data_IF_387892472625
#
_entry.id   IF_387892472625
#
_cell.length_a   1.000
_cell.length_b   1.000
_cell.length_c   1.000
_cell.angle_alpha   90.00
_cell.angle_beta   90.00
_cell.angle_gamma   90.00
#
_symmetry.space_group_name_H-M   'P 1'
#
loop_
_entity.id
_entity.type
_entity.pdbx_description
1 polymer ?
#
# COMPACT_ATOMS: atom_id res chain seq x y z
N UNK A 1 4.46 4.91 -4.96
CA UNK A 1 4.69 5.59 -3.78
C UNK A 1 3.30 5.47 -3.46
N UNK A 2 2.84 4.84 -2.38
CA UNK A 2 1.10 5.24 -1.43
C UNK A 2 1.48 6.40 -0.43
N UNK A 3 0.79 7.50 -0.98
CA UNK A 3 0.79 8.90 0.14
C UNK A 3 0.73 8.89 1.37
N UNK A 4 0.20 7.76 1.81
CA UNK A 4 0.62 7.09 3.38
C UNK A 4 1.85 7.04 4.12
N UNK A 5 2.53 6.47 3.28
CA UNK A 5 4.29 6.00 3.72
C UNK A 5 4.27 7.39 4.29
N UNK A 6 4.18 8.52 3.83
CA UNK A 6 5.15 10.15 4.13
C UNK A 6 4.45 10.49 5.65
N UNK A 7 3.11 9.88 6.03
CA UNK A 7 3.04 9.76 7.57
C UNK A 7 4.18 9.13 8.55
N UNK A 8 4.77 8.31 8.08
CA UNK A 8 5.80 7.42 8.63
C UNK A 8 7.10 8.71 9.03
N UNK A 9 7.51 9.77 8.08
CA UNK A 9 8.85 10.23 8.26
C UNK A 9 8.34 10.70 9.65
N UNK A 10 7.16 11.38 10.01
CA UNK A 10 6.81 11.82 11.71
C UNK A 10 7.56 11.42 12.76
N UNK A 11 7.56 9.90 12.12
CA UNK A 11 8.02 8.84 13.36
C UNK A 11 8.90 8.65 13.57
N UNK A 12 9.94 9.57 12.33
CA UNK A 12 11.95 9.53 13.06
C UNK A 12 12.15 10.31 13.39
N UNK A 13 13.11 9.84 14.67
CA UNK A 13 13.82 10.21 15.62
C UNK A 13 14.36 11.58 15.11
N UNK A 14 14.36 12.94 15.71
CA UNK A 14 15.16 14.01 15.40
C UNK A 14 14.01 14.63 14.41
N UNK A 15 13.24 14.66 13.62
CA UNK A 15 12.29 15.34 12.49
C UNK A 15 10.99 16.24 13.43
N UNK A 16 11.09 17.09 13.38
CA UNK A 16 10.15 18.12 14.11
C UNK A 16 8.66 18.05 13.23
N UNK A 17 9.12 18.25 11.94
CA UNK A 17 8.29 18.25 10.80
C UNK A 17 8.45 17.76 9.61
N UNK A 18 7.57 17.83 8.21
CA UNK A 18 7.95 17.24 7.19
C UNK A 18 6.96 18.35 6.05
N UNK A 19 7.47 18.57 5.03
CA UNK A 19 6.26 18.62 3.62
C UNK A 19 6.68 17.83 2.76
N UNK A 20 5.84 17.42 2.03
CA UNK A 20 5.88 16.60 1.02
C UNK A 20 5.50 17.10 -0.36
N UNK A 21 5.65 17.58 -1.58
CA UNK A 21 5.97 18.41 -2.73
C UNK A 21 5.70 17.35 -3.95
N UNK A 22 4.77 17.77 -5.12
CA UNK A 22 5.25 16.75 -6.34
C UNK A 22 6.40 17.68 -7.24
N UNK A 23 7.51 17.14 -7.87
CA UNK A 23 8.54 17.52 -7.93
C UNK A 23 8.22 18.11 -9.70
N UNK A 24 7.32 18.16 -10.00
CA UNK A 24 6.58 18.49 -11.41
C UNK A 24 6.54 19.84 -11.68
N UNK A 25 4.95 19.41 -10.32
CA UNK A 25 3.79 20.38 -10.50
C UNK A 25 4.37 21.92 -9.45
N UNK A 26 5.26 21.13 -8.53
CA UNK A 26 5.37 22.04 -6.72
C UNK A 26 4.42 22.08 -5.67
N UNK A 27 2.87 21.14 -6.47
CA UNK A 27 2.05 21.39 -5.71
C UNK A 27 2.45 20.63 -4.18
N UNK A 28 2.07 20.57 -2.80
CA UNK A 28 1.82 19.85 -2.00
C UNK A 28 0.92 19.04 -2.01
N UNK A 29 1.48 17.83 -1.55
CA UNK A 29 0.86 16.62 -1.26
C UNK A 29 0.51 15.86 -0.26
N UNK A 30 1.73 16.42 0.73
CA UNK A 30 0.97 16.40 2.37
C UNK A 30 2.26 16.83 3.36
N UNK A 31 1.84 16.89 4.31
CA UNK A 31 2.43 17.92 5.73
C UNK A 31 2.12 17.61 7.27
N UNK A 32 3.26 17.58 7.37
CA UNK A 32 3.08 16.94 9.42
C UNK A 32 4.10 17.49 10.20
N UNK A 33 3.71 17.96 11.61
CA UNK A 33 4.88 18.21 12.69
C UNK A 33 4.56 19.98 12.19
N UNK A 34 5.69 20.11 13.31
CA UNK A 34 5.62 21.54 13.36
C UNK A 34 7.14 21.59 12.33
N UNK A 35 6.27 22.60 11.70
CA UNK A 35 6.54 23.78 10.62
C UNK A 35 6.66 25.24 10.09
N UNK A 36 7.43 25.79 8.92
CA UNK A 36 7.63 27.01 8.86
C UNK A 36 5.94 26.97 7.97
N UNK A 37 5.53 28.04 7.69
CA UNK A 37 3.92 28.55 7.07
C UNK A 37 4.25 27.98 5.40
N UNK A 38 5.20 28.18 5.28
CA UNK A 38 5.21 28.47 3.53
C UNK A 38 6.61 26.99 3.21
N UNK A 39 6.81 25.77 4.48
CA UNK A 39 7.76 24.69 3.89
C UNK A 39 7.39 24.03 2.55
N UNK A 40 6.34 24.57 1.88
CA UNK A 40 6.07 23.80 0.40
C UNK A 40 6.71 24.22 -0.41
N UNK A 41 6.30 25.88 -0.29
CA UNK A 41 7.41 27.16 -1.25
C UNK A 41 9.06 26.15 -1.55
N UNK A 42 9.26 26.67 0.31
CA UNK A 42 10.81 26.38 0.23
C UNK A 42 11.25 24.96 -0.29
N UNK A 43 10.40 23.83 -0.07
CA UNK A 43 10.90 22.43 -0.56
C UNK A 43 10.87 22.15 -2.24
N UNK A 44 9.68 23.10 -2.75
CA UNK A 44 9.49 23.04 -4.35
C UNK A 44 11.01 24.15 -5.17
N UNK A 45 10.89 24.67 -4.55
CA UNK A 45 12.04 26.13 -4.86
C UNK A 45 13.54 25.64 -4.72
N UNK A 46 13.70 24.82 -3.44
CA UNK A 46 15.52 24.31 -3.53
C UNK A 46 15.54 23.53 -3.79
N UNK A 47 14.26 22.28 -4.01
CA UNK A 47 14.22 20.83 -4.48
C UNK A 47 14.86 21.36 -5.88
N UNK A 48 14.11 21.78 -6.59
CA UNK A 48 14.06 22.20 -8.45
C UNK A 48 14.88 23.09 -8.20
N UNK A 49 15.81 23.90 -7.71
CA UNK A 49 17.24 24.68 -7.88
C UNK A 49 18.28 23.74 -7.96
N UNK A 50 18.56 22.36 -6.94
CA UNK A 50 19.17 21.69 -6.61
C UNK A 50 19.17 20.90 -7.66
N UNK A 51 18.39 20.41 -8.74
CA UNK A 51 17.97 19.44 -9.80
C UNK A 51 18.92 20.39 -10.37
N UNK A 52 17.97 21.45 -10.89
CA UNK A 52 19.23 22.59 -12.09
C UNK A 52 20.63 22.56 -12.42
N UNK A 53 21.41 22.74 -10.77
CA UNK A 53 22.43 22.95 -10.78
C UNK A 53 23.17 21.18 -10.42
N UNK A 54 22.46 20.30 -10.54
CA UNK A 54 23.21 18.71 -10.49
C UNK A 54 23.21 18.83 -12.03
N UNK A 55 22.16 18.99 -12.86
CA UNK A 55 22.28 19.14 -14.11
C UNK A 55 23.32 19.82 -15.01
N UNK A 56 23.46 21.43 -14.56
CA UNK A 56 24.42 22.30 -15.25
C UNK A 56 25.55 21.10 -14.57
N UNK A 57 26.31 20.59 -13.84
CA UNK A 57 27.43 19.99 -13.43
C UNK A 57 27.36 18.64 -13.90
N UNK A 58 26.39 18.16 -14.85
CA UNK A 58 26.89 16.90 -15.09
C UNK A 58 26.64 15.57 -14.02
N UNK A 59 26.25 15.96 -13.06
CA UNK A 59 25.25 14.54 -11.89
C UNK A 59 24.65 14.04 -12.06
N UNK A 60 24.29 12.99 -11.69
CA UNK A 60 23.41 12.29 -12.11
C UNK A 60 21.94 12.47 -11.16
N UNK A 61 21.84 13.36 -10.57
CA UNK A 61 20.63 14.33 -9.76
C UNK A 61 21.31 14.72 -8.49
N UNK A 62 19.84 15.21 -7.71
CA UNK A 62 20.58 16.06 -6.09
C UNK A 62 20.32 14.73 -5.52
N UNK A 63 21.05 14.24 -4.29
CA UNK A 63 20.61 13.28 -3.76
C UNK A 63 20.07 13.82 -2.38
N UNK A 64 20.66 15.38 -1.90
CA UNK A 64 20.18 15.84 -0.81
C UNK A 64 20.84 17.04 -0.79
N UNK A 65 19.79 18.31 0.46
CA UNK A 65 20.06 19.60 0.04
C UNK A 65 19.90 20.05 1.50
N UNK A 66 21.15 20.34 2.79
CA UNK A 66 21.00 20.61 4.18
C UNK A 66 21.12 22.59 3.76
N UNK A 67 20.02 22.56 4.33
CA UNK A 67 20.22 24.04 4.85
C UNK A 67 20.36 24.44 6.83
N UNK A 68 21.13 24.67 7.11
CA UNK A 68 21.50 25.04 8.65
C UNK A 68 21.65 26.64 8.66
N UNK A 69 19.87 26.75 8.87
CA UNK A 69 19.54 28.37 9.63
C UNK A 69 18.70 28.33 10.23
N UNK A 70 18.28 29.16 10.58
CA UNK A 70 17.31 29.19 12.23
C UNK A 70 16.59 28.19 12.61
N UNK A 71 16.06 27.22 11.08
CA UNK A 71 15.81 26.00 11.35
C UNK A 71 16.78 25.25 10.40
N UNK A 72 17.13 24.20 10.87
CA UNK A 72 17.77 23.16 9.70
C UNK A 72 16.32 22.69 8.78
N UNK A 73 17.00 22.46 7.56
CA UNK A 73 16.26 21.72 6.61
C UNK A 73 17.35 20.71 5.90
N UNK A 74 16.40 19.68 5.67
CA UNK A 74 16.77 18.73 4.80
C UNK A 74 15.91 18.24 3.53
N UNK A 75 16.13 18.60 2.53
CA UNK A 75 15.32 18.10 1.43
C UNK A 75 15.99 17.04 0.76
N UNK A 76 15.18 16.37 0.53
CA UNK A 76 15.85 14.97 -0.65
C UNK A 76 14.65 14.82 -1.35
N UNK A 77 15.08 13.94 -2.89
CA UNK A 77 13.94 13.56 -3.66
C UNK A 77 13.68 12.20 -4.04
N UNK A 78 12.59 11.60 -3.85
CA UNK A 78 12.24 10.61 -3.96
C UNK A 78 11.34 10.47 -5.13
N UNK A 79 11.57 9.63 -6.17
CA UNK A 79 10.87 9.42 -7.22
C UNK A 79 10.32 10.84 -7.74
N UNK A 80 9.31 10.67 -7.68
CA UNK A 80 8.27 12.13 -8.33
C UNK A 80 8.35 13.12 -7.23
N UNK A 81 8.64 12.98 -6.11
CA UNK A 81 8.33 14.17 -5.01
C UNK A 81 9.81 14.83 -4.35
N UNK A 82 9.83 15.72 -4.03
CA UNK A 82 10.54 16.42 -3.12
C UNK A 82 10.03 16.59 -1.41
N UNK A 83 10.79 15.96 -0.84
CA UNK A 83 10.40 15.81 0.75
C UNK A 83 11.34 16.83 1.42
N UNK A 84 10.57 17.79 2.54
CA UNK A 84 11.56 18.71 2.90
C UNK A 84 10.92 18.02 4.37
N UNK A 85 11.96 17.62 5.50
CA UNK A 85 12.13 17.65 6.89
C UNK A 85 12.96 18.68 7.77
N UNK A 86 12.15 19.56 8.56
CA UNK A 86 12.58 20.34 9.75
C UNK A 86 13.41 19.43 11.00
N UNK A 87 14.74 19.67 11.19
CA UNK A 87 15.33 18.77 12.34
C UNK A 87 16.42 19.24 13.21
N UNK A 88 16.88 18.82 14.30
CA UNK A 88 17.44 19.77 15.57
C UNK A 88 18.29 19.26 15.69
N UNK A 89 18.76 17.97 16.03
CA UNK A 89 20.03 17.38 16.41
C UNK A 89 20.34 16.01 16.10
N UNK A 90 19.52 15.78 14.68
CA UNK A 90 20.11 14.65 13.81
C UNK A 90 21.44 15.07 12.80
N UNK A 91 21.69 13.76 12.26
CA UNK A 91 22.67 13.68 10.96
C UNK A 91 21.86 13.98 9.97
N UNK A 92 22.27 14.99 8.83
CA UNK A 92 21.46 14.75 8.17
C UNK A 92 21.59 13.88 7.48
N UNK A 93 22.67 12.97 7.35
CA UNK A 93 23.00 11.54 6.67
C UNK A 93 22.36 10.67 6.84
N UNK A 94 22.34 10.28 8.44
CA UNK A 94 21.42 9.42 9.15
C UNK A 94 20.02 9.56 8.65
N UNK A 95 19.49 10.94 8.81
CA UNK A 95 18.23 11.30 8.21
C UNK A 95 17.99 10.71 7.15
N UNK A 96 18.45 11.29 5.72
CA UNK A 96 18.14 10.27 4.71
C UNK A 96 18.15 9.33 4.60
N UNK A 97 19.22 8.21 5.57
CA UNK A 97 18.41 7.10 5.25
C UNK A 97 17.42 6.84 5.89
N UNK A 98 17.17 7.20 6.88
CA UNK A 98 15.80 6.99 7.51
C UNK A 98 14.64 7.42 6.77
N UNK A 99 14.54 8.47 6.44
CA UNK A 99 13.83 8.67 4.76
C UNK A 99 13.98 7.67 4.06
N UNK A 100 14.43 7.29 3.56
CA UNK A 100 14.68 6.09 2.62
C UNK A 100 14.12 4.81 2.99
N UNK A 101 14.41 4.50 4.07
CA UNK A 101 14.39 3.12 4.60
C UNK A 101 12.78 3.31 4.94
N UNK A 102 11.87 4.10 5.60
CA UNK A 102 10.60 4.89 5.81
C UNK A 102 9.72 4.45 4.65
N UNK A 103 9.99 5.04 3.68
CA UNK A 103 9.21 4.99 2.28
C UNK A 103 9.32 3.75 1.46
N UNK A 104 10.66 2.99 1.73
CA UNK A 104 10.58 2.06 0.73
C UNK A 104 9.25 1.11 1.02
N UNK A 105 8.95 1.04 0.19
CA UNK A 105 7.59 0.11 -0.65
C UNK A 105 8.04 -1.32 0.05
N UNK A 106 7.14 -1.64 0.86
CA UNK A 106 7.44 -3.40 1.80
C UNK A 106 8.11 -3.74 0.17
N UNK A 107 8.82 -4.87 0.05
CA UNK A 107 8.68 -5.55 -0.78
C UNK A 107 8.17 -7.27 -0.65
N UNK A 108 6.37 -7.14 -0.89
CA UNK A 108 5.79 -7.97 -0.77
C UNK A 108 5.58 -8.98 -1.58
N UNK A 109 6.67 -9.39 -2.63
CA UNK A 109 6.47 -9.83 -3.93
C UNK A 109 6.22 -11.36 -3.09
N UNK A 110 7.35 -12.36 -2.23
CA UNK A 110 7.54 -13.44 -1.76
C UNK A 110 7.65 -13.95 -2.64
N UNK A 111 7.54 -15.40 -2.25
CA UNK A 111 7.79 -16.63 -3.22
C UNK A 111 6.72 -16.43 -4.53
N UNK A 112 7.43 -16.97 -5.98
CA UNK A 112 6.24 -16.53 -6.76
C UNK A 112 4.92 -17.51 -7.35
N UNK A 113 5.59 -18.60 -6.91
CA UNK A 113 4.55 -20.05 -6.71
C UNK A 113 3.57 -19.44 -6.11
N UNK A 114 3.73 -19.36 -4.74
CA UNK A 114 2.91 -19.30 -3.57
C UNK A 114 1.71 -17.35 -4.09
N UNK A 115 2.35 -16.86 -4.35
CA UNK A 115 1.95 -15.66 -5.23
C UNK A 115 0.81 -16.16 -6.54
N UNK A 116 1.41 -16.78 -7.18
CA UNK A 116 0.35 -17.28 -8.47
C UNK A 116 -0.86 -18.36 -7.86
N UNK A 117 -0.28 -18.71 -6.83
CA UNK A 117 -1.35 -19.86 -5.89
C UNK A 117 -2.47 -18.30 -5.11
N UNK A 118 -1.91 -17.27 -4.36
CA UNK A 118 -2.67 -16.05 -4.12
C UNK A 118 -3.78 -15.99 -4.87
N UNK A 119 -3.11 -15.37 -6.09
CA UNK A 119 -3.87 -14.81 -7.24
C UNK A 119 -5.09 -16.00 -7.76
N UNK A 120 -4.68 -17.17 -8.14
CA UNK A 120 -5.54 -18.06 -8.40
C UNK A 120 -6.75 -18.13 -7.19
N UNK A 121 -6.40 -18.11 -5.82
CA UNK A 121 -7.23 -18.51 -4.79
C UNK A 121 -8.55 -17.22 -4.92
N UNK A 122 -7.83 -16.07 -4.77
CA UNK A 122 -8.43 -14.94 -5.00
C UNK A 122 -9.40 -14.74 -6.15
N UNK A 123 -8.78 -15.26 -7.47
CA UNK A 123 -9.81 -15.24 -8.65
C UNK A 123 -10.94 -16.37 -8.54
N UNK A 124 -10.95 -17.34 -7.70
CA UNK A 124 -11.90 -18.10 -7.06
C UNK A 124 -13.19 -17.40 -6.15
N UNK A 125 -12.75 -16.37 -5.05
CA UNK A 125 -13.02 -15.89 -4.65
C UNK A 125 -14.32 -14.64 -4.74
N UNK A 126 -13.43 -13.91 -5.97
CA UNK A 126 -13.90 -12.65 -6.58
C UNK A 126 -15.13 -13.27 -7.24
N UNK A 127 -14.91 -14.65 -7.66
CA UNK A 127 -16.43 -15.17 -8.83
C UNK A 127 -17.69 -15.81 -7.48
N UNK A 128 -16.77 -15.96 -6.94
CA UNK A 128 -18.06 -16.42 -5.72
C UNK A 128 -19.11 -15.24 -5.38
N UNK A 129 -17.67 -13.88 -4.78
CA UNK A 129 -18.82 -12.20 -4.68
C UNK A 129 -19.19 -12.07 -5.49
N UNK A 130 -19.09 -12.00 -6.75
CA UNK A 130 -19.48 -12.04 -8.22
C UNK A 130 -21.46 -12.65 -8.25
N UNK A 131 -21.26 -14.02 -7.87
CA UNK A 131 -22.08 -14.87 -8.09
C UNK A 131 -23.23 -14.66 -6.68
N UNK A 132 -22.41 -14.33 -5.14
CA UNK A 132 -23.32 -14.17 -4.06
C UNK A 132 -24.45 -12.80 -4.55
N UNK A 133 -23.32 -11.46 -4.87
CA UNK A 133 -23.93 -10.33 -5.00
C UNK A 133 -24.91 -10.43 -6.29
N UNK A 134 -25.07 -11.11 -7.44
CA UNK A 134 -26.41 -11.52 -8.36
C UNK A 134 -27.58 -11.07 -7.60
N UNK A 135 -27.95 -9.82 -7.73
CA UNK A 135 -29.54 -9.20 -7.06
C UNK A 135 -29.28 -8.73 -5.98
N UNK A 136 -28.45 -8.22 -5.06
CA UNK A 136 -27.99 -7.49 -3.89
C UNK A 136 -26.67 -6.25 -3.83
N UNK A 137 -25.76 -5.82 -3.03
CA UNK A 137 -24.99 -5.15 -2.64
C UNK A 137 -24.16 -5.79 -2.93
N UNK A 138 -23.14 -5.99 -3.81
CA UNK A 138 -21.69 -6.06 -4.30
C UNK A 138 -21.21 -5.82 -2.30
N UNK A 139 -21.07 -4.88 -1.84
CA UNK A 139 -20.23 -4.00 -0.91
C UNK A 139 -20.37 -5.10 0.30
N UNK A 140 -21.60 -5.10 0.57
CA UNK A 140 -21.70 -6.41 1.94
C UNK A 140 -21.27 -7.54 2.16
N UNK A 141 -20.95 -7.87 0.71
CA UNK A 141 -20.14 -9.41 0.62
C UNK A 141 -18.84 -9.00 0.63
N UNK A 142 -18.19 -7.98 0.10
CA UNK A 142 -16.82 -7.70 -0.02
C UNK A 142 -16.36 -7.25 1.49
N UNK A 143 -17.01 -6.51 2.21
CA UNK A 143 -17.07 -5.89 3.66
C UNK A 143 -16.93 -7.60 4.69
N UNK A 144 -17.81 -8.25 4.60
CA UNK A 144 -17.48 -9.23 5.05
C UNK A 144 -16.45 -10.25 4.91
N UNK A 145 -15.92 -10.40 3.51
CA UNK A 145 -14.94 -10.61 3.27
C UNK A 145 -13.57 -10.15 4.07
N UNK A 146 -13.57 -8.79 4.03
CA UNK A 146 -12.46 -7.85 4.59
C UNK A 146 -12.35 -8.58 5.75
N UNK A 147 -13.70 -7.88 6.60
CA UNK A 147 -13.82 -8.22 8.41
C UNK A 147 -13.29 -9.54 8.19
N UNK A 148 -13.61 -10.37 7.93
CA UNK A 148 -13.04 -12.16 8.32
C UNK A 148 -11.46 -12.39 8.03
N UNK A 149 -11.13 -11.47 6.75
CA UNK A 149 -9.27 -11.74 7.07
C UNK A 149 -8.79 -10.96 7.56
N UNK A 150 -9.39 -9.79 8.50
CA UNK A 150 -8.50 -8.91 9.56
C UNK A 150 -9.30 -9.77 11.15
N UNK A 151 -10.02 -10.43 10.79
CA UNK A 151 -10.51 -11.41 12.51
C UNK A 151 -9.70 -12.30 12.52
N UNK A 152 -9.67 -13.25 11.67
CA UNK A 152 -8.96 -14.65 11.29
C UNK A 152 -7.33 -14.62 11.11
N UNK A 153 -6.56 -12.90 10.58
CA UNK A 153 -5.34 -13.07 10.14
C UNK A 153 -4.69 -12.60 11.40
N UNK A 154 -4.24 -13.67 12.85
CA UNK A 154 -3.56 -13.65 13.97
C UNK A 154 -2.29 -12.64 13.69
N UNK A 155 -1.69 -13.00 12.44
CA UNK A 155 -0.10 -12.61 12.87
C UNK A 155 -0.30 -11.15 11.56
N UNK A 156 -1.23 -11.11 10.65
CA UNK A 156 -1.56 -9.76 10.63
C UNK A 156 -0.82 -10.36 8.99
N UNK A 157 -0.25 -11.52 8.57
CA UNK A 157 0.71 -11.63 7.23
C UNK A 157 -0.33 -11.81 6.35
N UNK A 158 -1.81 -11.75 5.83
CA UNK A 158 -2.42 -11.62 4.99
C UNK A 158 -3.31 -10.52 4.90
N UNK A 159 -3.51 -9.87 5.85
CA UNK A 159 -4.13 -8.39 5.94
C UNK A 159 -3.41 -7.45 4.76
N UNK A 160 -2.11 -7.05 5.08
CA UNK A 160 -0.97 -6.49 4.40
C UNK A 160 -1.04 -6.66 2.92
N UNK A 161 -0.84 -8.34 2.59
CA UNK A 161 -0.88 -8.72 1.17
C UNK A 161 -1.84 -8.69 0.42
N UNK A 162 -3.14 -8.55 0.69
CA UNK A 162 -4.69 -8.60 0.09
C UNK A 162 -5.00 -7.21 0.05
N UNK A 163 -5.45 -6.23 -1.00
CA UNK A 163 -5.66 -5.50 -1.10
C UNK A 163 -7.64 -5.36 -1.47
N UNK A 164 -8.10 -4.58 -1.35
CA UNK A 164 -9.37 -4.44 -2.27
C UNK A 164 -10.14 -3.30 -3.02
N UNK A 165 -9.91 -3.70 -4.47
CA UNK A 165 -10.43 -2.31 -5.39
C UNK A 165 -11.42 -3.03 -6.12
N UNK A 166 -12.66 -2.01 -6.67
CA UNK A 166 -13.65 -2.58 -7.46
C UNK A 166 -14.61 -3.73 -6.69
N UNK A 167 -15.24 -3.60 -5.35
CA UNK A 167 -15.53 -5.09 -5.20
C UNK A 167 -14.57 -6.08 -5.10
N UNK A 168 -13.25 -6.19 -5.15
CA UNK A 168 -12.87 -7.40 -5.51
C UNK A 168 -11.42 -7.74 -4.50
N UNK A 169 -11.03 -8.76 -3.77
CA UNK A 169 -10.10 -9.00 -3.70
C UNK A 169 -8.86 -9.09 -4.11
N UNK A 170 -7.85 -8.27 -4.39
CA UNK A 170 -6.40 -8.15 -4.85
C UNK A 170 -5.09 -8.72 -4.27
N UNK A 171 -4.62 -9.69 -4.39
CA UNK A 171 -3.35 -10.26 -3.39
C UNK A 171 -2.55 -8.72 -4.21
N UNK A 172 -1.36 -8.43 -3.35
CA UNK A 172 -0.64 -7.79 -3.46
C UNK A 172 1.01 -8.43 -3.37
N UNK A 173 0.77 -9.43 -3.13
CA UNK A 173 2.22 -10.56 -2.85
C UNK A 173 1.96 -11.48 -1.64
N UNK A 174 3.40 -12.55 -1.59
CA UNK A 174 3.20 -13.67 -0.91
C UNK A 174 4.13 -13.61 0.18
N UNK A 175 4.98 -12.83 0.37
CA UNK A 175 5.70 -12.47 1.29
C UNK A 175 5.69 -13.23 2.27
N UNK A 176 6.30 -13.56 3.11
CA UNK A 176 6.88 -14.78 4.58
C UNK A 176 5.52 -16.00 4.53
N UNK A 177 4.61 -15.84 3.12
CA UNK A 177 3.35 -16.85 3.27
C UNK A 177 3.83 -18.76 2.77
N UNK A 178 4.04 -19.32 3.14
CA UNK A 178 4.21 -20.72 2.50
C UNK A 178 3.34 -21.24 1.98
N UNK A 179 3.21 -21.96 0.93
CA UNK A 179 1.73 -22.75 0.60
C UNK A 179 1.24 -23.67 0.91
N UNK A 180 0.89 -23.54 2.29
CA UNK A 180 0.39 -24.37 3.05
C UNK A 180 -0.39 -23.16 3.62
N UNK A 181 0.19 -22.50 4.17
CA UNK A 181 -0.79 -21.36 5.10
C UNK A 181 -1.27 -20.69 3.88
N UNK A 182 -1.04 -20.00 2.52
CA UNK A 182 -1.86 -19.38 1.55
C UNK A 182 -3.32 -20.56 1.32
N UNK A 183 -2.52 -21.82 0.73
CA UNK A 183 -4.18 -22.69 0.61
C UNK A 183 -4.87 -22.81 1.56
N UNK A 184 -4.30 -23.14 2.95
CA UNK A 184 -5.32 -23.22 4.35
C UNK A 184 -5.97 -21.98 4.80
N UNK A 185 -5.78 -20.84 4.56
CA UNK A 185 -6.41 -19.22 5.33
C UNK A 185 -7.13 -19.01 3.94
N UNK A 186 -6.90 -19.34 2.77
CA UNK A 186 -7.48 -18.51 1.27
C UNK A 186 -8.58 -19.46 1.38
N UNK A 187 -8.89 -20.68 1.59
CA UNK A 187 -9.91 -21.91 1.86
C UNK A 187 -10.45 -21.48 3.00
N UNK A 188 -10.24 -21.45 4.01
CA UNK A 188 -10.92 -20.74 5.04
C UNK A 188 -11.88 -19.42 4.74
N UNK A 189 -11.48 -18.38 4.07
CA UNK A 189 -12.09 -17.45 3.31
C UNK A 189 -13.23 -17.76 2.44
N UNK A 190 -12.47 -18.42 1.79
CA UNK A 190 -14.30 -19.22 0.87
C UNK A 190 -14.90 -19.65 1.41
N UNK A 191 -14.83 -20.92 2.30
CA UNK A 191 -15.78 -21.94 3.39
C UNK A 191 -16.57 -20.65 3.78
N UNK A 192 -15.96 -19.41 4.41
CA UNK A 192 -16.74 -18.56 5.34
C UNK A 192 -17.67 -17.93 4.76
N UNK A 193 -16.76 -17.52 3.25
CA UNK A 193 -17.92 -17.24 1.96
C UNK A 193 -19.10 -17.88 1.80
N UNK A 194 -19.34 -18.82 1.57
CA UNK A 194 -20.12 -19.96 1.19
C UNK A 194 -20.73 -20.07 2.24
N UNK A 195 -20.48 -20.37 3.57
CA UNK A 195 -21.54 -20.55 5.29
C UNK A 195 -22.63 -18.99 4.86
N UNK A 196 -21.75 -18.18 4.58
CA UNK A 196 -22.33 -16.57 4.62
C UNK A 196 -23.71 -16.66 3.37
N UNK A 197 -23.54 -17.25 2.31
CA UNK A 197 -24.18 -17.71 1.61
C UNK A 197 -25.19 -18.05 1.86
N UNK A 198 -25.18 -19.22 2.39
CA UNK A 198 -26.12 -20.63 2.72
C UNK A 198 -27.12 -19.73 3.58
N UNK A 199 -26.67 -19.28 5.03
CA UNK A 199 -27.28 -18.35 6.00
C UNK A 199 -27.90 -17.02 5.00
N UNK A 200 -27.60 -16.55 4.15
CA UNK A 200 -28.47 -15.44 3.17
C UNK A 200 -29.54 -15.73 2.38
N UNK A 201 -29.42 -16.65 1.31
CA UNK A 201 -30.16 -16.91 0.41
C UNK A 201 -30.34 -18.24 0.18
N UNK A 202 -30.56 -19.30 1.53
CA UNK A 202 -30.61 -20.45 1.49
C UNK A 202 -30.11 -21.68 0.94
N UNK A 203 -29.65 -22.69 1.16
CA UNK A 203 -28.43 -24.07 0.98
C UNK A 203 -28.84 -24.21 -0.33
N UNK A 204 -29.94 -24.17 -1.40
CA UNK A 204 -29.96 -24.91 -2.28
C UNK A 204 -29.27 -24.24 -3.53
N UNK A 205 -29.86 -22.42 -3.07
CA UNK A 205 -29.73 -21.47 -4.12
C UNK A 205 -28.31 -20.82 -3.93
N UNK A 206 -27.57 -21.37 -2.67
CA UNK A 206 -26.11 -21.29 -2.33
C UNK A 206 -25.41 -21.99 -3.47
N UNK A 207 -25.93 -23.08 -3.37
CA UNK A 207 -25.44 -24.58 -4.02
C UNK A 207 -25.04 -24.58 -5.12
N UNK A 208 -26.13 -24.03 -6.09
CA UNK A 208 -26.43 -23.29 -7.88
C UNK A 208 -25.53 -22.12 -7.97
N UNK A 209 -25.38 -21.43 -7.64
CA UNK A 209 -24.24 -20.61 -7.59
C UNK A 209 -22.87 -20.92 -7.11
N UNK A 210 -22.57 -21.43 -6.44
CA UNK A 210 -21.00 -22.37 -6.35
C UNK A 210 -20.94 -23.15 -7.68
N UNK A 211 -21.92 -23.83 -7.84
CA UNK A 211 -21.37 -24.62 -9.06
C UNK A 211 -21.40 -24.26 -10.68
N UNK A 212 -22.21 -22.74 -10.96
CA UNK A 212 -21.75 -21.71 -11.85
C UNK A 212 -20.17 -21.23 -11.89
N UNK A 213 -20.40 -20.97 -10.47
CA UNK A 213 -18.27 -20.85 -10.53
C UNK A 213 -17.80 -21.74 -10.92
N UNK A 214 -17.83 -22.99 -10.31
CA UNK A 214 -16.76 -24.17 -10.86
C UNK A 214 -17.45 -24.25 -12.52
N UNK A 215 -18.43 -23.95 -12.90
CA UNK A 215 -18.40 -24.06 -14.70
C UNK A 215 -17.51 -23.34 -15.24
N UNK A 216 -17.64 -21.77 -14.22
CA UNK A 216 -16.86 -20.61 -14.89
C UNK A 216 -15.41 -20.86 -15.10
N UNK A 217 -14.82 -21.53 -14.05
CA UNK A 217 -13.58 -22.25 -14.15
C UNK A 217 -13.40 -23.33 -14.60
N UNK A 218 -13.83 -24.02 -14.74
CA UNK A 218 -13.45 -25.08 -15.79
C UNK A 218 -13.57 -24.59 -17.50
N UNK A 219 -14.44 -23.58 -17.75
CA UNK A 219 -14.74 -23.61 -19.22
C UNK A 219 -13.71 -22.86 -19.64
N UNK A 220 -12.60 -22.11 -18.89
CA UNK A 220 -11.17 -21.55 -18.86
C UNK A 220 -10.04 -22.14 -18.85
N UNK A 221 -10.15 -23.33 -19.37
CA UNK A 221 -8.61 -24.17 -18.75
C UNK A 221 -8.62 -24.30 -20.80
#
# INVERSE_FOLDING_TARGET
MNVELFKKIKEIEGIEGYGVVDAEEGNLIDRGGIIPGNIDELVAFFGSAGEVIANALNLSGMERIVGLGREKLLIVKKDKYYIGVIFENASPQELHKEIEEALKEEDLTGDPKVFALMKGKARQINLLLEEFSRGGNPEEWVNFVVSFIRENDKEGKFVRLIDVKDNKIIPKGALGLTQEEANTFMKQVADALIKRAVAALGKDEAKARVHNVIQKLGARK
#
